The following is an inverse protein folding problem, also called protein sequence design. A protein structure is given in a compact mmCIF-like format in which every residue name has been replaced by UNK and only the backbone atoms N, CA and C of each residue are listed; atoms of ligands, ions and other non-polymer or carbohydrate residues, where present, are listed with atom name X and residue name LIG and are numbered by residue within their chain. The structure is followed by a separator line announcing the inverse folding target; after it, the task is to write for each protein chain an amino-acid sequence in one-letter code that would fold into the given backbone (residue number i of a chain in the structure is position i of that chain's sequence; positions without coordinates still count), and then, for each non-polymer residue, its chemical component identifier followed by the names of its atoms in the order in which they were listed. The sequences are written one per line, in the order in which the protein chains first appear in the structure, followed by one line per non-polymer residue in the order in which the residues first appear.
data_IF_969054864983
#
_entry.id   IF_969054864983
#
_cell.length_a   1.000
_cell.length_b   1.000
_cell.length_c   1.000
_cell.angle_alpha   90.00
_cell.angle_beta   90.00
_cell.angle_gamma   90.00
#
_symmetry.space_group_name_H-M   'P 1'
#
loop_
_entity.id
_entity.type
_entity.pdbx_description
1 polymer ?
#
# COMPACT_ATOMS: atom_id res chain seq x y z
N UNK A 1 -10.85 -7.31 -24.89
CA UNK A 1 -11.46 -7.79 -23.94
C UNK A 1 -10.50 -7.63 -22.82
N UNK A 2 -10.95 -7.95 -21.36
CA UNK A 2 -9.87 -7.99 -20.13
C UNK A 2 -8.65 -8.57 -20.34
N UNK A 3 -7.84 -9.17 -20.55
CA UNK A 3 -6.96 -10.17 -20.01
C UNK A 3 -6.70 -10.63 -19.28
N UNK A 4 -7.10 -10.18 -18.04
CA UNK A 4 -7.22 -11.18 -16.79
C UNK A 4 -8.29 -10.39 -15.52
N UNK A 5 -8.26 -11.14 -14.76
CA UNK A 5 -9.71 -10.52 -13.78
C UNK A 5 -9.19 -8.98 -13.00
N UNK A 6 -10.20 -8.82 -12.29
CA UNK A 6 -10.49 -7.62 -11.26
C UNK A 6 -10.27 -7.84 -10.10
N UNK A 7 -9.18 -7.18 -9.20
CA UNK A 7 -8.95 -7.30 -7.51
C UNK A 7 -10.66 -6.85 -7.57
N UNK A 8 -10.91 -7.61 -5.59
CA UNK A 8 -11.88 -7.31 -5.42
C UNK A 8 -11.71 -6.09 -4.33
N UNK A 9 -11.93 -5.67 -3.10
CA UNK A 9 -11.77 -4.89 -2.30
C UNK A 9 -10.92 -4.87 -1.70
N UNK A 10 -10.22 -4.28 -0.57
CA UNK A 10 -9.17 -4.13 -0.03
C UNK A 10 -9.83 -5.36 1.38
N UNK A 11 -10.64 -5.34 2.34
CA UNK A 11 -11.23 -6.56 3.40
C UNK A 11 -11.01 -7.71 2.36
N UNK A 12 -11.52 -8.38 1.38
CA UNK A 12 -11.49 -9.44 1.13
C UNK A 12 -10.45 -9.94 0.53
N UNK A 13 -9.27 -8.78 0.45
CA UNK A 13 -8.01 -8.60 -0.30
C UNK A 13 -7.37 -9.10 0.77
N UNK A 14 -7.38 -8.82 1.98
CA UNK A 14 -6.74 -9.38 2.93
C UNK A 14 -6.62 -10.31 3.88
N UNK A 15 -8.56 -10.68 3.66
CA UNK A 15 -9.07 -12.02 4.50
C UNK A 15 -7.96 -13.00 3.47
N UNK A 16 -7.98 -13.00 1.96
CA UNK A 16 -7.45 -14.47 1.61
C UNK A 16 -6.08 -14.19 1.70
N UNK A 17 -5.28 -12.90 2.17
CA UNK A 17 -3.72 -13.10 2.29
C UNK A 17 -3.80 -13.32 3.44
N UNK A 18 -4.29 -13.62 4.33
CA UNK A 18 -4.66 -14.23 6.02
C UNK A 18 -4.60 -15.00 6.03
N UNK A 19 -4.85 -16.00 4.93
CA UNK A 19 -4.71 -17.76 5.21
C UNK A 19 -3.68 -18.24 4.89
N UNK A 20 -2.73 -17.50 4.40
CA UNK A 20 -1.13 -17.94 4.12
C UNK A 20 -0.23 -17.56 5.59
N UNK A 21 0.29 -18.74 5.81
CA UNK A 21 0.99 -18.28 7.12
C UNK A 21 2.46 -17.60 7.06
N UNK A 22 2.59 -17.46 5.51
CA UNK A 22 3.93 -16.81 5.25
C UNK A 22 3.64 -15.70 4.83
N UNK A 23 1.94 -15.38 4.50
CA UNK A 23 2.04 -14.07 4.15
C UNK A 23 1.53 -12.48 5.16
N UNK A 24 0.48 -14.27 6.21
CA UNK A 24 -0.13 -13.16 7.35
C UNK A 24 0.89 -12.55 8.25
N UNK A 25 1.91 -12.54 8.20
CA UNK A 25 2.46 -12.08 9.78
C UNK A 25 2.85 -10.30 9.25
N UNK A 26 2.81 -10.38 7.47
CA UNK A 26 3.12 -8.97 6.51
C UNK A 26 1.84 -8.00 6.46
N UNK A 27 0.76 -8.68 6.81
CA UNK A 27 -0.35 -7.75 6.68
C UNK A 27 -1.11 -6.97 8.17
N UNK A 28 -1.12 -5.39 8.16
CA UNK A 28 -1.16 -4.76 9.01
C UNK A 28 -2.85 -5.12 9.44
N UNK A 29 -3.06 -5.10 10.66
CA UNK A 29 -4.19 -4.94 11.33
C UNK A 29 -5.61 -4.37 10.74
N UNK A 30 -6.23 -5.08 10.29
CA UNK A 30 -7.72 -4.53 9.26
C UNK A 30 -9.02 -4.74 10.00
N UNK A 31 -9.86 -4.12 10.02
CA UNK A 31 -11.34 -4.22 10.44
C UNK A 31 -12.09 -3.19 9.48
N UNK A 32 -13.17 -3.67 9.37
CA UNK A 32 -14.55 -2.69 8.75
C UNK A 32 -14.61 -1.71 9.50
N UNK A 33 -14.82 -0.08 9.55
CA UNK A 33 -14.82 1.04 9.56
C UNK A 33 -16.59 0.46 10.38
N UNK A 34 -16.33 0.91 11.72
CA UNK A 34 -17.50 1.15 12.72
C UNK A 34 -16.72 1.65 14.11
N UNK A 35 -17.74 2.66 14.84
CA UNK A 35 -17.42 3.00 16.15
C UNK A 35 -16.18 2.36 17.10
N UNK A 36 -17.01 1.27 17.37
CA UNK A 36 -16.17 0.11 18.17
C UNK A 36 -14.91 -0.66 17.81
N UNK A 37 -14.81 -0.55 16.07
CA UNK A 37 -13.53 -1.09 15.89
C UNK A 37 -12.43 -0.03 15.63
N UNK A 38 -13.10 1.34 15.11
CA UNK A 38 -12.11 2.58 15.47
C UNK A 38 -11.81 2.46 16.57
N UNK A 39 -12.33 2.79 17.75
CA UNK A 39 -12.26 2.96 19.10
C UNK A 39 -10.94 2.07 19.81
N UNK A 40 -11.15 0.54 19.10
CA UNK A 40 -10.36 -0.88 19.65
C UNK A 40 -9.34 -0.30 19.22
N UNK A 41 -8.76 -0.28 17.42
CA UNK A 41 -7.76 0.24 17.13
C UNK A 41 -7.13 1.27 17.00
N UNK A 42 -7.82 2.10 18.14
CA UNK A 42 -6.87 3.50 18.83
C UNK A 42 -6.88 3.32 20.06
N UNK A 43 -7.01 2.04 20.70
CA UNK A 43 -6.69 1.66 21.88
C UNK A 43 -4.90 0.94 21.63
N UNK A 44 -5.20 -0.08 20.77
CA UNK A 44 -4.11 -0.58 19.95
C UNK A 44 -3.13 -0.33 19.62
N UNK A 45 -3.54 0.82 18.82
CA UNK A 45 -2.21 1.25 17.76
C UNK A 45 -2.93 3.15 17.67
N UNK A 46 -1.45 4.00 17.63
CA UNK A 46 -0.96 5.13 18.05
C UNK A 46 -1.69 5.78 16.83
N UNK A 47 -1.65 4.88 15.72
CA UNK A 47 -1.84 5.93 14.14
C UNK A 47 -2.59 4.43 13.72
N UNK A 48 -4.06 4.68 13.27
CA UNK A 48 -4.51 4.07 12.15
C UNK A 48 -5.01 4.86 11.25
N UNK A 49 -5.28 4.43 10.01
CA UNK A 49 -5.86 4.98 8.68
C UNK A 49 -7.19 4.59 8.52
N UNK A 50 -8.00 5.30 8.12
CA UNK A 50 -9.75 5.28 7.72
C UNK A 50 -9.69 5.16 6.08
N UNK A 51 -9.70 3.97 5.39
CA UNK A 51 -9.52 4.19 4.29
C UNK A 51 -11.02 3.15 3.34
N UNK A 52 -11.45 3.87 2.04
CA UNK A 52 -12.64 2.93 1.00
C UNK A 52 -12.29 1.72 1.10
N UNK A 53 -12.59 0.86 1.47
CA UNK A 53 -12.75 -0.69 1.08
C UNK A 53 -12.06 -0.59 -0.66
N UNK A 54 -12.92 0.14 -1.64
CA UNK A 54 -13.01 0.13 -3.01
C UNK A 54 -12.17 1.73 -2.98
N UNK A 55 -11.59 1.53 -3.83
CA UNK A 55 -10.52 3.15 -4.17
C UNK A 55 -9.16 3.11 -4.74
N UNK A 56 -9.27 4.01 -5.32
CA UNK A 56 -7.96 4.50 -6.08
C UNK A 56 -7.00 6.07 -5.95
N UNK A 57 -5.53 5.93 -6.12
CA UNK A 57 -5.16 7.00 -5.47
C UNK A 57 -4.79 7.51 -4.36
N UNK A 58 -5.05 6.32 -3.38
CA UNK A 58 -4.81 7.27 -2.07
C UNK A 58 -5.83 8.27 -1.83
N UNK A 59 -7.28 8.51 -2.85
CA UNK A 59 -8.18 9.44 -2.32
C UNK A 59 -9.31 8.67 -1.40
N UNK A 60 -9.60 10.24 -0.36
CA UNK A 60 -10.74 9.34 0.93
C UNK A 60 -10.09 8.49 1.84
N UNK A 61 -8.69 8.82 1.99
CA UNK A 61 -7.98 7.96 3.31
C UNK A 61 -7.53 9.13 4.61
N UNK A 62 -8.17 9.14 5.48
CA UNK A 62 -7.81 9.35 6.69
C UNK A 62 -6.98 9.10 7.64
N UNK A 63 -5.74 9.63 7.99
CA UNK A 63 -4.90 9.50 9.10
C UNK A 63 -5.60 9.53 10.31
N UNK A 64 -6.12 8.75 11.13
CA UNK A 64 -6.19 9.31 12.80
C UNK A 64 -5.14 8.91 13.63
N UNK A 65 -4.46 9.96 14.47
CA UNK A 65 -3.45 9.66 15.25
C UNK A 65 -3.85 10.51 16.43
N UNK A 66 -3.73 9.32 17.23
CA UNK A 66 -3.83 9.46 19.08
C UNK A 66 -2.84 10.59 19.59
N UNK A 67 -3.33 11.07 20.18
CA UNK A 67 -2.27 12.34 21.04
C UNK A 67 -2.49 11.79 22.16
N UNK A 68 -3.64 11.75 23.04
CA UNK A 68 -3.53 11.14 24.31
C UNK A 68 -5.11 10.36 24.52
N UNK A 69 -5.46 9.98 26.03
CA UNK A 69 -6.74 9.17 26.17
C UNK A 69 -7.91 10.26 25.87
N UNK A 70 -7.92 11.35 25.64
CA UNK A 70 -9.47 12.25 25.02
C UNK A 70 -9.06 12.73 23.64
N UNK A 71 -7.82 12.74 23.55
CA UNK A 71 -7.99 13.19 21.62
C UNK A 71 -7.41 12.61 20.66
N UNK A 72 -7.40 12.92 19.71
CA UNK A 72 -6.45 12.56 18.31
C UNK A 72 -6.78 13.71 17.57
N UNK A 73 -5.57 13.63 16.72
CA UNK A 73 -5.65 14.37 15.20
C UNK A 73 -6.07 13.67 13.79
N UNK A 74 -6.93 14.25 13.09
CA UNK A 74 -7.42 13.31 12.23
C UNK A 74 -7.30 14.55 10.78
N UNK A 75 -6.58 14.14 9.63
CA UNK A 75 -5.82 14.77 8.87
C UNK A 75 -6.12 13.40 7.24
N UNK A 76 -6.92 14.24 6.45
CA UNK A 76 -7.17 14.03 5.09
C UNK A 76 -6.05 13.73 4.06
N UNK A 77 -6.17 12.62 3.36
CA UNK A 77 -5.08 12.77 2.30
C UNK A 77 -5.16 13.86 1.17
N UNK A 78 -6.75 14.22 0.79
CA UNK A 78 -6.70 15.59 0.33
C UNK A 78 -6.81 16.88 0.35
N UNK A 79 -5.70 17.12 1.82
CA UNK A 79 -5.28 18.44 2.34
C UNK A 79 -4.49 18.03 3.50
N UNK A 80 -3.57 19.48 3.48
CA UNK A 80 -2.41 19.31 4.74
C UNK A 80 -3.08 19.70 5.87
N UNK A 81 -4.43 20.23 6.04
CA UNK A 81 -5.12 20.75 7.44
C UNK A 81 -5.13 19.61 8.57
N UNK A 82 -4.47 19.31 9.48
CA UNK A 82 -4.89 18.21 10.58
C UNK A 82 -5.68 19.08 11.59
N UNK A 83 -7.12 18.41 11.81
CA UNK A 83 -8.40 18.68 12.27
C UNK A 83 -7.61 17.82 13.86
N UNK A 84 -8.31 18.05 15.16
CA UNK A 84 -7.70 18.03 16.47
C UNK A 84 -9.41 17.56 17.18
N UNK A 85 -9.94 16.28 16.94
CA UNK A 85 -10.85 16.18 17.65
C UNK A 85 -11.11 15.38 19.35
N UNK A 86 -11.66 15.22 19.80
CA UNK A 86 -11.89 14.28 20.73
C UNK A 86 -12.04 13.20 20.25
N UNK A 87 -11.59 11.64 21.04
CA UNK A 87 -11.65 10.46 20.66
C UNK A 87 -13.09 9.92 20.40
N UNK A 88 -14.28 10.60 21.40
CA UNK A 88 -15.74 10.28 21.47
C UNK A 88 -16.31 10.54 20.00
N UNK A 89 -15.73 11.99 19.45
CA UNK A 89 -16.92 12.88 18.41
C UNK A 89 -15.39 12.14 17.01
N UNK A 90 -14.47 11.15 17.30
CA UNK A 90 -13.79 10.98 15.87
C UNK A 90 -14.29 9.92 14.61
N UNK A 91 -15.32 8.85 15.42
CA UNK A 91 -16.13 8.61 14.12
C UNK A 91 -17.61 9.11 13.38
N UNK A 92 -17.90 10.18 14.17
CA UNK A 92 -18.89 10.92 13.90
C UNK A 92 -18.14 11.95 13.01
N UNK A 93 -17.04 12.65 13.16
CA UNK A 93 -16.16 13.58 12.43
C UNK A 93 -16.13 13.03 10.93
N UNK A 94 -15.57 11.23 11.27
CA UNK A 94 -15.06 10.93 10.09
C UNK A 94 -16.43 10.29 8.92
N UNK A 95 -17.56 10.16 9.59
CA UNK A 95 -18.66 9.75 8.71
C UNK A 95 -19.52 11.18 8.28
N UNK A 96 -19.30 12.35 8.87
CA UNK A 96 -19.31 13.33 8.12
C UNK A 96 -18.79 13.97 6.93
N UNK A 97 -17.39 13.70 7.00
CA UNK A 97 -16.85 13.49 5.58
C UNK A 97 -16.53 12.07 4.70
N UNK A 98 -17.55 11.07 4.48
CA UNK A 98 -17.06 9.98 4.09
C UNK A 98 -18.83 10.21 3.17
N UNK A 99 -18.50 9.97 1.80
CA UNK A 99 -19.72 9.70 1.30
C UNK A 99 -20.43 9.02 1.29
N UNK A 100 -21.81 9.11 1.64
CA UNK A 100 -22.84 7.63 1.70
C UNK A 100 -22.91 6.95 0.75
N UNK A 101 -23.21 5.69 1.85
CA UNK A 101 -23.34 4.23 0.87
C UNK A 101 -21.78 3.52 0.53
N UNK A 102 -21.12 4.53 0.57
CA UNK A 102 -19.61 3.95 0.50
C UNK A 102 -19.08 3.33 1.61
N UNK A 103 -18.72 1.81 1.71
CA UNK A 103 -17.71 1.24 2.72
C UNK A 103 -16.79 1.23 2.76
N UNK A 104 -15.84 1.75 4.10
CA UNK A 104 -14.58 2.05 4.66
C UNK A 104 -13.97 0.36 5.56
N UNK A 105 -12.76 0.60 6.02
CA UNK A 105 -11.87 0.09 6.81
C UNK A 105 -11.64 0.94 7.65
N UNK A 106 -10.64 0.12 8.61
CA UNK A 106 -9.91 0.81 9.44
C UNK A 106 -8.75 -0.24 9.84
N UNK A 107 -7.35 0.30 9.65
CA UNK A 107 -6.37 -0.17 9.30
C UNK A 107 -5.29 0.17 9.91
N UNK A 108 -4.33 -0.96 10.84
CA UNK A 108 -3.27 -0.25 11.50
C UNK A 108 -2.49 0.29 10.60
N UNK A 109 -1.83 1.22 11.33
CA UNK A 109 -0.51 2.44 10.77
C UNK A 109 0.82 2.10 11.13
N UNK A 110 1.44 1.89 10.01
CA UNK A 110 2.73 1.59 10.08
C UNK A 110 3.82 2.71 10.20
N UNK A 111 4.75 2.45 11.14
CA UNK A 111 5.98 3.52 11.38
C UNK A 111 6.92 3.37 9.93
N UNK A 112 6.48 3.63 8.80
CA UNK A 112 7.25 4.03 7.20
C UNK A 112 8.99 4.08 7.68
N UNK A 113 9.37 3.38 6.82
CA UNK A 113 10.82 3.54 7.32
C UNK A 113 11.57 5.19 5.94
N UNK A 114 12.34 5.71 6.85
CA UNK A 114 12.29 6.85 6.06
C UNK A 114 13.46 7.40 5.23
N UNK A 115 13.39 8.25 4.58
CA UNK A 115 14.67 8.80 3.49
C UNK A 115 14.87 10.49 4.01
N UNK A 116 15.87 10.87 4.51
CA UNK A 116 15.87 12.28 4.65
C UNK A 116 14.63 12.41 5.56
N UNK A 117 14.39 11.99 6.20
CA UNK A 117 12.56 12.24 7.31
C UNK A 117 11.22 12.44 6.88
N UNK A 118 11.98 11.65 5.24
CA UNK A 118 10.57 11.45 4.58
C UNK A 118 10.60 10.23 4.53
N UNK A 119 8.66 9.51 5.03
CA UNK A 119 8.29 7.88 4.64
C UNK A 119 8.19 7.69 3.51
N UNK A 120 8.47 6.40 2.86
CA UNK A 120 8.51 5.91 1.73
C UNK A 120 7.59 4.63 1.73
N UNK A 121 6.96 4.38 0.87
CA UNK A 121 6.34 2.91 0.27
C UNK A 121 7.52 2.17 -1.16
N UNK A 122 7.22 0.83 -1.17
CA UNK A 122 8.28 0.20 -2.11
C UNK A 122 6.90 -0.09 -3.59
N UNK A 123 7.03 0.22 -4.47
CA UNK A 123 5.54 -0.26 -5.47
C UNK A 123 6.63 -1.43 -6.73
N UNK A 124 6.48 -2.91 -5.98
CA UNK A 124 6.76 -3.47 -6.92
C UNK A 124 5.89 -3.84 -8.28
N UNK A 125 6.42 -4.14 -9.29
CA UNK A 125 5.85 -4.94 -10.93
C UNK A 125 6.19 -6.70 -10.65
N UNK A 126 4.88 -6.91 -10.68
CA UNK A 126 4.68 -8.25 -10.57
C UNK A 126 4.45 -8.80 -12.26
N UNK A 127 4.95 -9.28 -13.29
CA UNK A 127 4.53 -10.48 -14.24
C UNK A 127 4.29 -11.24 -14.43
N UNK A 128 3.29 -12.24 -14.88
CA UNK A 128 3.35 -13.67 -15.60
C UNK A 128 3.34 -13.97 -16.65
N UNK A 129 4.56 -13.54 -17.30
CA UNK A 129 4.37 -13.85 -19.40
C UNK A 129 3.79 -14.89 -19.80
N UNK A 130 4.07 -15.81 -19.02
CA UNK A 130 3.52 -17.35 -19.11
C UNK A 130 3.13 -18.32 -18.07
N UNK A 131 3.46 -18.74 -17.24
CA UNK A 131 3.05 -19.66 -16.27
C UNK A 131 3.61 -19.26 -14.91
N UNK A 132 5.04 -18.35 -15.18
CA UNK A 132 5.59 -17.71 -13.65
C UNK A 132 5.40 -16.46 -13.53
N UNK A 133 5.53 -16.21 -12.34
CA UNK A 133 5.73 -14.81 -12.08
C UNK A 133 6.87 -14.49 -11.80
N UNK A 134 7.25 -13.33 -11.87
CA UNK A 134 8.52 -12.69 -12.49
C UNK A 134 8.68 -11.06 -11.43
N UNK A 135 10.11 -10.73 -10.81
CA UNK A 135 9.61 -9.15 -10.71
C UNK A 135 10.08 -8.68 -11.99
N UNK A 136 9.59 -7.51 -12.64
CA UNK A 136 9.69 -6.87 -13.63
C UNK A 136 10.52 -5.51 -13.27
N UNK A 137 10.23 -4.97 -12.47
CA UNK A 137 10.67 -3.83 -11.31
C UNK A 137 10.26 -3.30 -10.35
N UNK A 138 10.89 -2.52 -9.52
CA UNK A 138 10.29 -2.03 -8.28
C UNK A 138 10.27 -0.43 -8.30
N UNK A 139 10.23 0.23 -7.42
CA UNK A 139 10.45 1.92 -7.56
C UNK A 139 10.32 2.24 -6.09
N UNK A 140 10.79 3.21 -5.04
CA UNK A 140 10.31 3.72 -3.84
C UNK A 140 9.93 4.70 -4.33
N UNK A 141 9.02 5.03 -3.42
CA UNK A 141 7.89 6.46 -3.46
C UNK A 141 7.88 7.28 -2.51
N UNK A 142 8.94 8.40 -2.49
CA UNK A 142 8.78 8.93 -1.39
C UNK A 142 7.81 10.42 -0.70
N UNK A 143 7.82 10.09 -0.23
CA UNK A 143 6.60 11.25 0.42
C UNK A 143 6.63 12.41 0.08
N UNK A 144 5.75 13.55 0.04
CA UNK A 144 5.93 15.22 0.06
C UNK A 144 5.77 14.88 1.70
N UNK A 145 7.09 16.54 1.79
CA UNK A 145 7.02 16.87 3.46
C UNK A 145 5.28 17.30 3.78
N UNK A 146 4.99 16.50 5.23
CA UNK A 146 4.05 17.29 5.83
C UNK A 146 2.51 16.12 5.47
N UNK A 147 2.76 15.22 4.18
CA UNK A 147 1.88 14.57 3.89
C UNK A 147 2.20 13.05 4.79
N UNK A 148 -0.10 12.87 4.31
CA UNK A 148 -0.57 11.61 5.27
C UNK A 148 -0.31 10.35 4.41
N UNK A 149 0.52 10.42 3.31
CA UNK A 149 -0.03 9.22 2.37
C UNK A 149 0.85 9.48 1.66
N UNK A 150 1.71 8.22 1.07
CA UNK A 150 2.49 7.97 -0.39
C UNK A 150 1.92 8.56 -1.50
N UNK A 151 0.59 8.25 -1.41
CA UNK A 151 -0.05 7.29 -2.47
C UNK A 151 -1.10 8.20 -3.77
N UNK A 152 -1.10 9.70 -2.27
CA UNK A 152 -2.19 10.42 -2.97
C UNK A 152 -1.38 11.56 -4.34
N UNK A 153 -0.44 11.84 -4.14
CA UNK A 153 0.12 13.27 -5.23
C UNK A 153 0.98 12.06 -6.53
N UNK A 154 0.95 12.25 -7.67
CA UNK A 154 1.17 11.83 -8.96
C UNK A 154 2.88 12.00 -8.65
N UNK A 155 3.30 12.53 -7.80
CA UNK A 155 4.54 13.69 -7.88
C UNK A 155 5.16 13.42 -6.65
N UNK A 156 5.26 12.29 -5.67
CA UNK A 156 6.31 11.71 -4.79
C UNK A 156 7.69 11.15 -5.81
N UNK A 157 8.67 11.49 -5.16
CA UNK A 157 10.23 11.29 -5.83
C UNK A 157 10.05 9.98 -6.01
N UNK A 158 10.74 9.40 -7.50
CA UNK A 158 10.68 8.13 -7.61
C UNK A 158 12.27 7.59 -7.34
N UNK A 159 12.90 6.82 -6.61
CA UNK A 159 13.94 6.64 -6.43
C UNK A 159 14.13 4.88 -6.43
N UNK A 160 15.79 4.85 -6.26
CA UNK A 160 16.20 3.14 -6.07
C UNK A 160 15.73 2.63 -5.23
N UNK A 161 15.82 1.49 -4.85
CA UNK A 161 15.79 0.61 -3.88
C UNK A 161 17.06 0.89 -2.77
N UNK A 162 18.40 0.61 -3.55
CA UNK A 162 19.59 0.38 -3.38
C UNK A 162 19.94 2.17 -2.48
N UNK A 163 19.52 3.37 -2.78
CA UNK A 163 19.25 4.80 -2.47
C UNK A 163 18.22 4.91 -1.29
N UNK A 164 17.21 4.18 -1.44
CA UNK A 164 16.27 4.08 0.09
C UNK A 164 16.58 3.13 1.66
N UNK A 165 17.21 1.89 0.85
CA UNK A 165 17.87 1.19 2.03
C UNK A 165 19.26 1.03 2.79
N UNK A 166 20.36 2.28 2.01
CA UNK A 166 21.40 2.37 2.78
C UNK A 166 21.22 3.20 3.77
N UNK A 167 20.22 4.31 3.93
CA UNK A 167 20.34 4.99 5.19
C UNK A 167 20.10 4.70 6.46
N UNK A 168 19.36 3.46 6.54
CA UNK A 168 18.93 2.62 7.30
C UNK A 168 19.41 1.99 8.03
N UNK A 169 21.05 1.35 7.63
CA UNK A 169 22.27 0.25 8.41
C UNK A 169 22.03 -0.82 8.41
N UNK A 170 20.18 -1.19 7.49
CA UNK A 170 19.90 -2.80 7.11
C UNK A 170 20.89 -3.08 6.32
N UNK A 171 21.07 -4.85 6.29
CA UNK A 171 21.44 -5.60 5.04
C UNK A 171 20.37 -5.39 3.76
N UNK A 172 20.90 -4.56 3.33
CA UNK A 172 19.96 -4.47 1.81
C UNK A 172 19.88 -5.33 1.25
N UNK A 173 20.61 -6.75 0.95
CA UNK A 173 20.29 -7.43 0.11
C UNK A 173 19.12 -8.41 0.88
N UNK A 174 19.24 -8.49 2.29
CA UNK A 174 18.05 -9.46 2.81
C UNK A 174 16.86 -8.74 2.64
N UNK A 175 16.91 -7.49 2.96
CA UNK A 175 15.23 -6.99 2.72
C UNK A 175 15.00 -6.95 1.42
N UNK A 176 15.68 -6.35 0.14
CA UNK A 176 15.17 -6.83 -0.94
C UNK A 176 14.96 -7.96 -1.14
N UNK A 177 15.53 -9.56 -0.83
CA UNK A 177 15.16 -10.12 -0.58
C UNK A 177 13.69 -10.85 -0.08
N UNK A 178 13.18 -10.66 0.92
CA UNK A 178 11.85 -10.20 1.68
C UNK A 178 10.90 -9.58 0.86
N UNK A 179 11.20 -8.57 0.33
CA UNK A 179 10.00 -7.80 -0.37
C UNK A 179 10.06 -8.58 -1.91
N UNK A 180 11.31 -9.07 -2.29
CA UNK A 180 11.09 -9.95 -3.70
C UNK A 180 9.80 -11.05 -3.19
N UNK A 181 10.47 -11.68 -2.31
CA UNK A 181 9.77 -12.91 -1.43
C UNK A 181 8.21 -12.76 -1.30
N UNK A 182 8.35 -11.67 -0.65
CA UNK A 182 6.28 -11.69 -0.42
C UNK A 182 5.92 -11.41 -1.13
N UNK A 183 6.52 -10.35 -2.35
CA UNK A 183 5.53 -9.94 -3.83
C UNK A 183 5.56 -11.61 -4.72
N UNK A 184 6.21 -12.02 -4.66
CA UNK A 184 6.05 -13.79 -4.90
C UNK A 184 4.75 -14.62 -4.60
N UNK A 185 4.71 -14.67 -3.55
CA UNK A 185 3.35 -15.21 -2.16
C UNK A 185 2.41 -14.56 -2.42
N UNK A 186 2.34 -12.85 -2.53
CA UNK A 186 1.10 -12.38 -2.73
C UNK A 186 0.52 -12.63 -4.41
N UNK A 187 1.52 -12.75 -5.23
CA UNK A 187 1.06 -12.57 -6.31
C UNK A 187 0.35 -14.15 -6.65
N UNK A 188 1.24 -15.20 -6.31
CA UNK A 188 0.73 -16.75 -6.52
C UNK A 188 -0.52 -16.82 -6.00
N UNK A 189 -0.78 -16.21 -4.84
CA UNK A 189 -1.92 -16.28 -4.20
C UNK A 189 -3.13 -15.30 -4.65
N UNK A 190 -3.01 -14.20 -4.77
CA UNK A 190 -3.98 -13.38 -6.10
C UNK A 190 -4.52 -14.21 -6.66
N UNK A 191 -3.57 -14.25 -8.08
CA UNK A 191 -3.58 -15.03 -9.50
C UNK A 191 -4.65 -16.44 -9.02
N UNK A 192 -4.46 -17.31 -7.99
CA UNK A 192 -5.33 -18.76 -7.83
C UNK A 192 -6.60 -18.30 -7.63
N UNK A 193 -6.77 -17.02 -6.74
CA UNK A 193 -8.26 -16.43 -6.78
C UNK A 193 -8.93 -16.10 -7.89
N UNK A 194 -7.72 -15.56 -9.09
CA UNK A 194 -8.44 -13.67 -9.86
C UNK A 194 -8.05 -14.40 -11.46
N UNK A 195 -7.52 -15.03 -11.67
CA UNK A 195 -6.72 -15.55 -12.49
C UNK A 195 -6.05 -14.38 -13.12
N UNK A 196 -4.77 -14.04 -12.77
CA UNK A 196 -3.67 -12.86 -13.12
C UNK A 196 -2.51 -12.72 -13.81
N UNK A 197 -2.61 -12.03 -14.41
CA UNK A 197 -0.85 -11.91 -15.43
C UNK A 197 -0.17 -10.93 -14.99
N UNK A 198 -0.80 -9.64 -14.18
CA UNK A 198 0.26 -8.23 -13.68
C UNK A 198 -0.80 -8.18 -12.40
N UNK A 199 -0.01 -7.59 -11.88
CA UNK A 199 -0.14 -7.12 -10.54
C UNK A 199 1.15 -5.99 -9.91
N UNK A 200 0.51 -4.87 -9.93
CA UNK A 200 1.21 -3.75 -9.04
C UNK A 200 1.05 -3.87 -7.08
N UNK A 201 2.15 -3.92 -6.55
CA UNK A 201 1.88 -4.79 -5.12
C UNK A 201 2.72 -3.20 -4.30
N UNK A 202 1.89 -2.57 -3.62
CA UNK A 202 2.54 -1.84 -2.44
C UNK A 202 3.13 -2.97 -1.29
N UNK A 203 4.12 -2.47 -1.26
CA UNK A 203 4.76 -2.69 0.49
C UNK A 203 5.32 -1.79 0.85
N UNK A 204 5.63 -1.92 2.08
CA UNK A 204 6.29 -1.13 2.59
C UNK A 204 7.55 -2.07 3.80
N UNK A 205 8.15 -1.19 4.40
CA UNK A 205 9.59 -1.72 5.18
C UNK A 205 9.41 -0.94 6.27
N UNK A 206 9.38 -0.61 7.65
CA UNK A 206 9.03 -0.31 8.76
C UNK A 206 10.38 0.05 9.15
N UNK A 207 10.28 0.89 10.68
CA UNK A 207 11.35 1.05 11.31
C UNK A 207 12.42 0.34 11.47
N UNK A 208 11.97 -0.82 12.04
CA UNK A 208 12.86 -1.96 12.43
C UNK A 208 12.98 -2.99 10.86
N UNK A 209 13.18 -2.58 10.07
CA UNK A 209 12.82 -3.32 8.56
C UNK A 209 12.40 -4.53 8.24
N UNK A 210 11.24 -4.58 9.29
CA UNK A 210 9.91 -5.59 8.64
C UNK A 210 9.39 -4.77 7.51
N UNK A 211 9.03 -5.74 6.73
CA UNK A 211 8.25 -6.22 5.15
C UNK A 211 6.90 -5.74 5.73
N UNK A 212 6.23 -5.27 5.22
CA UNK A 212 4.85 -5.12 5.01
C UNK A 212 3.64 -5.06 3.62
N UNK A 213 2.93 -5.89 3.65
CA UNK A 213 2.06 -5.27 2.66
C UNK A 213 1.10 -4.45 2.81
N UNK A 214 0.44 -3.07 1.77
CA UNK A 214 0.01 -2.22 2.23
C UNK A 214 -1.17 -3.04 0.64
N UNK A 215 -1.48 -2.95 -0.13
CA UNK A 215 -2.18 -2.58 -0.93
C UNK A 215 -1.49 -3.61 -2.37
N UNK A 216 -2.97 -4.26 -3.09
CA UNK A 216 -2.22 -4.52 -4.58
C UNK A 216 -3.42 -4.46 -5.54
N UNK A 217 -3.36 -3.93 -6.83
CA UNK A 217 -3.68 -3.12 -8.18
C UNK A 217 -3.17 -4.19 -9.34
N UNK A 218 -4.44 -4.47 -9.89
CA UNK A 218 -4.69 -4.90 -11.21
C UNK A 218 -4.88 -3.63 -12.38
N UNK A 219 -3.85 -3.01 -13.58
CA UNK A 219 -2.93 -2.26 -14.08
C UNK A 219 -2.67 -1.13 -13.42
N UNK A 220 -1.32 -0.72 -12.86
CA UNK A 220 -0.40 -0.06 -12.33
C UNK A 220 0.39 1.07 -13.34
N UNK A 221 0.18 1.81 -12.87
CA UNK A 221 0.82 2.82 -13.88
C UNK A 221 2.33 2.26 -13.95
N UNK A 222 3.09 3.31 -14.93
CA UNK A 222 4.44 2.56 -15.46
C UNK A 222 5.61 3.83 -15.12
N UNK A 223 4.95 5.22 -14.88
CA UNK A 223 5.97 6.29 -14.95
C UNK A 223 7.21 6.05 -14.03
N UNK A 224 6.65 5.67 -12.88
CA UNK A 224 7.96 5.85 -11.73
C UNK A 224 8.89 5.04 -12.04
N UNK A 225 9.08 3.68 -12.76
CA UNK A 225 9.88 3.13 -13.25
C UNK A 225 10.63 3.66 -14.76
N UNK A 226 10.45 4.55 -15.68
CA UNK A 226 11.46 5.39 -16.26
C UNK A 226 11.94 6.37 -15.39
N UNK A 227 11.64 7.16 -14.21
CA UNK A 227 11.91 7.97 -13.71
C UNK A 227 13.45 7.20 -12.65
N UNK A 228 13.62 6.55 -12.61
CA UNK A 228 14.33 5.12 -11.83
C UNK A 228 15.57 4.61 -12.54
N UNK A 229 15.10 4.18 -13.93
CA UNK A 229 15.85 3.58 -14.55
C UNK A 229 14.98 2.87 -16.09
N UNK A 230 15.16 3.65 -17.11
CA UNK A 230 15.63 3.36 -18.59
C UNK A 230 15.31 1.63 -18.96
N UNK A 231 15.83 1.15 -18.57
CA UNK A 231 16.34 -0.68 -18.50
C UNK A 231 15.27 -1.09 -17.80
N UNK A 232 14.92 -0.85 -16.86
CA UNK A 232 13.76 -1.43 -16.00
C UNK A 232 12.93 -0.94 -16.68
N UNK A 233 12.65 0.33 -17.14
CA UNK A 233 10.76 0.76 -17.52
C UNK A 233 11.04 -0.41 -18.72
N UNK A 234 11.87 -0.43 -19.76
CA UNK A 234 11.63 -0.83 -21.20
C UNK A 234 11.18 -2.50 -20.47
N UNK A 235 11.99 -2.67 -19.40
CA UNK A 235 11.70 -4.65 -19.10
C UNK A 235 10.37 -4.89 -18.88
N UNK A 236 9.78 -3.50 -18.51
CA UNK A 236 7.82 -3.78 -17.64
C UNK A 236 7.36 -3.38 -19.04
N UNK A 237 7.62 -2.26 -19.44
CA UNK A 237 6.81 -2.15 -20.89
C UNK A 237 6.92 -2.94 -21.80
N UNK A 238 8.17 -3.53 -22.46
CA UNK A 238 8.25 -5.02 -23.01
C UNK A 238 7.11 -6.16 -22.59
N UNK A 239 7.00 -6.36 -21.39
CA UNK A 239 6.58 -7.74 -20.44
C UNK A 239 5.34 -7.97 -20.40
N UNK A 240 4.54 -6.36 -20.24
CA UNK A 240 3.39 -5.78 -20.63
C UNK A 240 2.66 -5.77 -21.81
N UNK A 241 3.50 -5.52 -22.84
CA UNK A 241 3.45 -5.47 -24.20
C UNK A 241 2.81 -6.81 -24.61
N UNK A 242 3.67 -7.81 -24.34
CA UNK A 242 3.99 -9.34 -24.74
C UNK A 242 2.62 -9.74 -24.05
N UNK A 243 2.33 -9.69 -22.66
CA UNK A 243 1.26 -10.07 -21.97
C UNK A 243 -0.08 -9.74 -23.15
N UNK A 244 -0.32 -8.42 -22.94
CA UNK A 244 -1.39 -7.95 -23.93
C UNK A 244 -1.70 -8.58 -25.31
N UNK A 245 -0.33 -8.68 -25.76
CA UNK A 245 -0.59 -9.26 -27.37
C UNK A 245 -0.88 -10.83 -27.20
N UNK A 246 -0.48 -11.37 -25.73
CA UNK A 246 -0.93 -13.04 -25.98
C UNK A 246 -1.77 -13.68 -25.43
N UNK A 247 -2.66 -12.40 -25.23
CA UNK A 247 -3.91 -13.05 -24.53
C UNK A 247 -5.17 -11.90 -23.84
N UNK A 248 -4.92 -10.98 -24.78
CA UNK A 248 -6.03 -10.10 -25.15
C UNK A 248 -6.97 -10.57 -26.36
#
# INVERSE_FOLDING_TARGET
MAFQGRLQGKMKINTLLLKDPWISPHIPKTEWLSEESLRAMLQQYETVYVKPNKGYKGIGIFRVRKINSKKCEIQSSMNVEVKIVSLQKAFSFLTEQIKSGRKYIVQQGIELAQLEGRPYDIRIMMHKPLDRWQLSGWVVRLSKRDMVVTNFHREGESISIDRALQDNNWDVAQIAGDLSNLAHLVSNVLDHYYGLRELGIDLAVDNKGKVWYIEANTGPGFRGYKAVSMPMYERVMNTHRFIVKKYS
#
